data_IF_363534796304
#
_entry.id   IF_363534796304
#
_cell.length_a   1.000
_cell.length_b   1.000
_cell.length_c   1.000
_cell.angle_alpha   90.00
_cell.angle_beta   90.00
_cell.angle_gamma   90.00
#
_symmetry.space_group_name_H-M   'P 1'
#
loop_
_entity.id
_entity.type
_entity.pdbx_description
1 polymer ?
#
# COMPACT_ATOMS: atom_id res chain seq x y z
N UNK A 1 13.19 -14.04 8.15
CA UNK A 1 12.77 -13.54 8.12
C UNK A 1 12.00 -12.83 7.63
N UNK A 2 12.53 -12.29 7.10
CA UNK A 2 12.04 -12.46 6.33
C UNK A 2 11.07 -12.18 6.17
N UNK A 3 11.31 -11.84 5.76
CA UNK A 3 10.35 -11.30 5.43
C UNK A 3 9.27 -11.18 5.74
N UNK A 4 10.00 -10.95 5.39
CA UNK A 4 9.08 -10.60 5.73
C UNK A 4 8.80 -9.57 5.31
N UNK A 5 8.88 -9.01 5.17
CA UNK A 5 8.41 -8.23 4.94
C UNK A 5 8.04 -7.65 4.27
N UNK A 6 7.83 -7.40 5.03
CA UNK A 6 7.24 -7.14 4.09
C UNK A 6 5.92 -6.23 3.82
N UNK A 7 5.47 -5.20 3.33
CA UNK A 7 4.34 -4.31 3.81
C UNK A 7 4.02 -4.48 2.43
N UNK A 8 2.50 -4.49 2.51
CA UNK A 8 1.81 -4.71 1.35
C UNK A 8 1.49 -3.01 0.88
N UNK A 9 0.94 -3.01 -0.53
CA UNK A 9 0.44 -1.47 -0.76
C UNK A 9 -0.65 -1.30 0.29
N UNK A 10 -1.67 -1.64 1.09
CA UNK A 10 -2.43 -1.08 2.09
C UNK A 10 -1.54 -0.72 3.39
N UNK A 11 -0.20 -1.41 3.83
CA UNK A 11 0.13 -0.89 4.71
C UNK A 11 1.11 0.20 4.05
N UNK A 12 1.65 0.33 2.89
CA UNK A 12 2.43 0.84 2.66
C UNK A 12 1.83 2.70 2.46
N UNK A 13 0.42 2.74 2.35
CA UNK A 13 -0.46 4.00 2.53
C UNK A 13 -0.98 4.30 3.84
N UNK A 14 -0.89 3.41 4.86
CA UNK A 14 -1.28 3.03 5.98
C UNK A 14 -2.64 3.23 6.05
N UNK A 15 -3.23 2.45 5.26
CA UNK A 15 -4.52 2.54 5.41
C UNK A 15 -5.11 1.12 5.32
N UNK A 16 -6.52 0.98 5.69
CA UNK A 16 -6.91 -0.56 6.33
C UNK A 16 -7.34 -0.95 4.74
N UNK A 17 -7.46 -2.53 4.28
CA UNK A 17 -7.94 -3.38 2.93
C UNK A 17 -9.00 -2.86 2.59
N UNK A 18 -10.03 -2.28 3.53
CA UNK A 18 -11.55 -1.70 3.09
C UNK A 18 -11.73 -0.51 3.08
N UNK A 19 -10.24 0.42 2.54
CA UNK A 19 -10.26 1.61 2.73
C UNK A 19 -11.00 2.03 1.24
N UNK A 20 -12.18 2.71 1.44
CA UNK A 20 -12.79 3.84 0.42
C UNK A 20 -11.87 4.41 -0.58
N UNK A 21 -12.42 4.51 -2.17
CA UNK A 21 -11.21 5.02 -3.27
C UNK A 21 -10.85 6.94 -2.19
N UNK A 22 -11.47 7.68 -1.91
CA UNK A 22 -11.68 8.89 -1.54
C UNK A 22 -10.81 8.42 -0.41
N UNK A 23 -10.75 8.05 0.23
CA UNK A 23 -9.84 7.94 1.59
C UNK A 23 -8.26 7.51 0.93
N UNK A 24 -8.26 6.69 -0.01
CA UNK A 24 -6.71 6.33 -0.67
C UNK A 24 -5.84 7.21 -1.00
N UNK A 25 -6.79 8.34 -2.06
CA UNK A 25 -6.93 9.74 -2.58
C UNK A 25 -6.47 10.95 -1.32
N UNK A 26 -7.10 10.70 -0.83
CA UNK A 26 -6.63 11.31 0.72
C UNK A 26 -5.08 11.21 1.41
N UNK A 27 -5.31 10.23 1.50
CA UNK A 27 -3.79 9.77 2.28
C UNK A 27 -3.05 9.47 1.27
N UNK A 28 -2.95 9.25 0.09
CA UNK A 28 -1.60 9.48 -0.92
C UNK A 28 -1.36 10.73 -1.07
N UNK A 29 -1.95 11.94 -1.50
CA UNK A 29 -1.46 13.04 -1.41
C UNK A 29 -0.86 13.66 0.00
N UNK A 30 -1.36 13.22 1.02
CA UNK A 30 -0.30 13.64 2.48
C UNK A 30 0.96 12.50 2.58
N UNK A 31 0.73 11.68 1.72
CA UNK A 31 2.06 10.95 2.23
C UNK A 31 3.16 11.20 0.43
N UNK A 32 2.27 11.31 0.01
CA UNK A 32 3.02 12.24 -1.22
C UNK A 32 3.87 13.14 -1.28
N UNK A 33 2.94 14.21 -0.76
CA UNK A 33 3.84 15.66 -0.14
C UNK A 33 4.64 15.80 1.08
N UNK A 34 4.98 14.32 1.98
CA UNK A 34 5.83 14.35 2.80
C UNK A 34 6.72 13.33 2.66
N UNK A 35 7.40 12.54 1.76
CA UNK A 35 8.08 12.12 0.86
C UNK A 35 8.49 12.73 -0.33
N UNK A 36 7.98 13.57 -0.44
CA UNK A 36 8.59 13.96 -1.43
C UNK A 36 9.81 14.29 -1.72
N UNK A 37 10.78 14.03 -3.11
CA UNK A 37 12.31 14.06 -2.53
C UNK A 37 12.96 15.79 -2.55
N UNK A 38 11.71 16.80 -2.66
CA UNK A 38 11.82 17.88 -2.38
C UNK A 38 11.64 18.79 -1.00
N UNK A 39 11.20 17.59 -0.19
CA UNK A 39 10.75 17.89 1.09
C UNK A 39 12.13 17.73 1.77
N UNK A 40 13.16 18.73 2.16
CA UNK A 40 13.47 18.57 3.19
C UNK A 40 14.04 18.34 4.29
N UNK A 41 12.73 18.37 4.76
CA UNK A 41 12.76 17.79 6.50
C UNK A 41 12.61 16.24 6.17
N UNK A 42 11.60 15.52 5.17
CA UNK A 42 11.81 14.19 5.75
C UNK A 42 11.02 13.58 4.21
N UNK A 43 11.82 14.01 3.04
CA UNK A 43 11.63 13.50 1.80
C UNK A 43 12.69 12.17 1.85
N UNK A 44 11.98 11.31 0.85
CA UNK A 44 12.45 10.16 0.66
C UNK A 44 12.53 9.15 -0.76
N UNK A 45 13.08 9.53 -1.09
CA UNK A 45 12.89 9.08 -2.50
C UNK A 45 12.41 7.74 -2.67
N UNK A 46 12.88 6.73 -2.35
CA UNK A 46 12.14 5.24 -2.32
C UNK A 46 11.34 5.10 -1.54
N UNK A 47 11.38 5.66 -0.68
CA UNK A 47 9.22 5.42 0.27
C UNK A 47 8.56 6.58 -0.55
N UNK A 48 9.02 7.58 -1.22
CA UNK A 48 7.81 8.01 -2.55
C UNK A 48 7.11 6.99 -3.48
N UNK A 49 8.75 6.26 -4.17
CA UNK A 49 8.55 5.51 -5.30
C UNK A 49 7.71 4.19 -4.62
N UNK A 50 7.39 3.65 -3.90
CA UNK A 50 6.83 3.17 -2.95
C UNK A 50 5.60 3.55 -3.10
N UNK A 51 5.05 4.54 -2.67
CA UNK A 51 3.80 4.87 -2.11
C UNK A 51 3.05 5.23 -3.69
N UNK A 52 3.92 5.61 -4.78
CA UNK A 52 3.74 5.82 -6.22
C UNK A 52 3.07 4.60 -6.37
N UNK A 53 3.38 3.54 -6.46
CA UNK A 53 3.35 2.14 -6.50
C UNK A 53 1.98 1.78 -6.25
N UNK A 54 2.00 1.96 -4.61
CA UNK A 54 1.24 1.10 -3.98
C UNK A 54 -0.37 2.11 -4.72
N UNK A 55 0.10 3.67 -4.62
CA UNK A 55 -0.91 4.11 -5.50
C UNK A 55 -1.76 3.43 -6.91
N UNK A 56 -0.71 3.77 -8.01
CA UNK A 56 -1.04 3.40 -8.85
C UNK A 56 -2.26 1.86 -9.01
N UNK A 57 -1.74 1.16 -7.92
CA UNK A 57 -2.49 -0.20 -7.76
C UNK A 57 -3.88 -0.16 -7.30
N UNK A 58 -3.83 0.89 -6.15
CA UNK A 58 -5.01 0.78 -5.63
C UNK A 58 -5.87 1.95 -5.97
N UNK A 59 -5.69 2.34 -6.57
CA UNK A 59 -6.62 3.71 -7.16
C UNK A 59 -7.30 3.13 -8.17
N UNK A 60 -6.83 2.34 -9.03
CA UNK A 60 -7.75 1.73 -9.93
C UNK A 60 -8.33 0.32 -9.90
N UNK A 61 -9.76 0.58 -10.21
CA UNK A 61 -10.62 -0.70 -9.37
C UNK A 61 -10.53 -1.59 -9.86
N UNK A 62 -9.85 -1.59 -10.96
CA UNK A 62 -9.93 -3.12 -11.61
C UNK A 62 -8.37 -4.11 -11.12
N UNK A 63 -7.34 -3.10 -11.52
CA UNK A 63 -5.93 -3.27 -10.31
C UNK A 63 -5.97 -3.58 -9.18
N UNK A 64 -6.79 -3.25 -8.41
CA UNK A 64 -7.20 -2.97 -6.99
C UNK A 64 -7.76 -4.52 -6.36
N UNK A 65 -9.00 -4.73 -7.47
CA UNK A 65 -9.62 -5.62 -7.49
C UNK A 65 -8.72 -7.25 -7.53
N UNK A 66 -7.51 -6.84 -8.66
CA UNK A 66 -7.02 -8.24 -9.00
C UNK A 66 -5.97 -8.63 -7.45
N UNK A 67 -5.21 -7.13 -7.10
CA UNK A 67 -4.59 -7.42 -5.97
C UNK A 67 -5.16 -7.72 -5.08
N UNK A 68 -6.07 -7.60 -4.32
CA UNK A 68 -6.97 -7.67 -3.59
C UNK A 68 -7.60 -9.47 -2.95
N UNK A 69 -7.55 -9.94 -4.43
CA UNK A 69 -8.03 -11.15 -4.83
C UNK A 69 -6.52 -12.19 -4.15
N UNK A 70 -5.19 -11.46 -4.96
CA UNK A 70 -4.21 -12.36 -4.48
C UNK A 70 -3.84 -11.75 -3.09
N UNK A 71 -3.96 -10.92 -2.19
CA UNK A 71 -4.04 -10.88 -0.76
C UNK A 71 -4.61 -11.19 0.06
N UNK A 72 -5.86 -12.03 -0.35
CA UNK A 72 -6.93 -12.48 0.31
C UNK A 72 -6.61 -13.75 0.11
N UNK A 73 -6.02 -14.32 -0.67
CA UNK A 73 -5.68 -15.75 -1.35
C UNK A 73 -4.43 -16.31 -0.14
N UNK A 74 -3.39 -15.67 -0.13
CA UNK A 74 -2.16 -15.77 0.62
C UNK A 74 -2.70 -15.41 1.91
N UNK A 75 -3.71 -14.20 2.71
CA UNK A 75 -4.18 -14.47 3.89
C UNK A 75 -4.67 -15.56 4.71
N UNK A 76 -5.55 -16.28 3.49
CA UNK A 76 -6.36 -17.61 3.83
C UNK A 76 -5.20 -18.74 3.95
N UNK A 77 -4.15 -18.74 2.64
CA UNK A 77 -3.74 -19.94 3.04
C UNK A 77 -2.69 -19.61 4.52
N UNK A 78 -2.10 -18.54 5.23
CA UNK A 78 -1.50 -18.34 6.29
C UNK A 78 -2.68 -18.89 7.54
N UNK A 79 -3.83 -18.52 7.14
CA UNK A 79 -4.66 -19.12 8.02
C UNK A 79 -4.88 -20.47 8.57
N UNK A 80 -4.62 -20.87 7.13
CA UNK A 80 -4.71 -22.73 7.07
C UNK A 80 -3.79 -23.32 7.55
N UNK A 81 -2.50 -22.52 7.53
CA UNK A 81 -1.36 -23.40 7.99
C UNK A 81 -1.14 -22.91 9.73
N UNK A 82 -2.00 -21.85 10.39
CA UNK A 82 -2.17 -21.54 11.75
C UNK A 82 -3.42 -22.40 12.25
N UNK A 83 -4.66 -22.47 11.57
CA UNK A 83 -5.28 -23.37 12.46
C UNK A 83 -5.69 -24.97 11.90
#
# INVERSE_FOLDING_TARGET
MADERTEDYYDLLQVSSGAEPETINRVYRLLAQRYHPDNRESGNEDRFRLILEAYTVLSDPEKRARYDIAHQKHKNDRWRLIS
#
